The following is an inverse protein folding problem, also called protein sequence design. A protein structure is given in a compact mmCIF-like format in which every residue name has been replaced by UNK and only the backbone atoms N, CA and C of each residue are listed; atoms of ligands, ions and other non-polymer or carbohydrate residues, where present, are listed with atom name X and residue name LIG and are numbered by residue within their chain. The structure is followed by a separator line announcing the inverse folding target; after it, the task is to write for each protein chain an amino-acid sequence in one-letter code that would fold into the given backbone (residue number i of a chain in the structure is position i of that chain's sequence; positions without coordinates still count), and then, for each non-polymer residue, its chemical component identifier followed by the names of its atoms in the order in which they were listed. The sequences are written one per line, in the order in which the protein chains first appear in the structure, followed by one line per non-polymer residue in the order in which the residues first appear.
data_IF_902936176272
#
_entry.id   IF_902936176272
#
_cell.length_a   1.000
_cell.length_b   1.000
_cell.length_c   1.000
_cell.angle_alpha   90.00
_cell.angle_beta   90.00
_cell.angle_gamma   90.00
#
_symmetry.space_group_name_H-M   'P 1'
#
loop_
_entity.id
_entity.type
_entity.pdbx_description
1 polymer ?
#
# COMPACT_ATOMS: atom_id res chain seq x y z
N UNK A 1 13.30 2.82 3.51
CA UNK A 1 12.45 2.13 5.14
C UNK A 1 12.10 0.21 4.26
N UNK A 2 11.99 -0.59 5.19
CA UNK A 2 11.61 -2.04 4.41
C UNK A 2 11.25 -2.71 5.47
N UNK A 3 10.44 -3.74 5.35
CA UNK A 3 9.79 -4.76 6.06
C UNK A 3 9.03 -5.85 4.94
N UNK A 4 9.70 -6.88 6.20
CA UNK A 4 9.27 -8.31 5.31
C UNK A 4 7.92 -8.62 6.22
N UNK A 5 6.97 -9.86 5.52
CA UNK A 5 5.58 -10.40 5.75
C UNK A 5 4.71 -9.47 6.24
N UNK A 6 4.88 -8.31 5.78
CA UNK A 6 3.65 -7.42 6.18
C UNK A 6 2.38 -8.10 5.48
N UNK A 7 1.39 -7.92 6.51
CA UNK A 7 0.03 -8.11 6.05
C UNK A 7 -0.61 -7.24 5.65
N UNK A 8 -0.57 -6.79 4.08
CA UNK A 8 -1.25 -5.64 3.83
C UNK A 8 -2.65 -5.93 3.25
N UNK A 9 -3.76 -5.09 3.65
CA UNK A 9 -4.98 -5.02 3.64
C UNK A 9 -5.40 -3.87 2.72
N UNK A 10 -5.89 -3.73 1.36
CA UNK A 10 -6.34 -3.59 0.36
C UNK A 10 -8.23 -3.27 0.51
N UNK A 11 -8.58 -1.55 0.87
CA UNK A 11 -10.18 -1.88 0.82
C UNK A 11 -10.41 -0.72 0.22
N UNK A 12 -12.26 -0.69 -0.18
CA UNK A 12 -12.20 0.27 -0.97
C UNK A 12 -11.96 0.90 -1.86
N UNK A 13 -11.40 -0.28 -2.73
CA UNK A 13 -10.61 0.18 -4.42
C UNK A 13 -11.92 0.54 -5.22
N UNK A 14 -11.01 1.65 -5.98
CA UNK A 14 -12.10 1.97 -7.18
C UNK A 14 -11.16 1.96 -8.33
N UNK A 15 -11.40 1.22 -9.16
CA UNK A 15 -10.44 0.94 -10.61
C UNK A 15 -10.86 2.00 -11.48
N UNK A 16 -9.69 2.72 -11.58
CA UNK A 16 -9.98 3.68 -12.78
C UNK A 16 -9.50 3.50 -14.41
N UNK A 17 -8.33 2.42 -14.04
CA UNK A 17 -8.06 2.04 -15.54
C UNK A 17 -7.14 0.65 -15.14
N UNK A 18 -7.16 -0.42 -15.98
CA UNK A 18 -6.89 -1.68 -15.96
C UNK A 18 -8.02 -2.71 -15.69
N UNK A 19 -7.66 -4.21 -15.78
CA UNK A 19 -8.20 -4.98 -16.09
C UNK A 19 -8.63 -5.39 -13.90
N UNK A 20 -8.21 -4.72 -13.19
CA UNK A 20 -8.31 -5.31 -11.75
C UNK A 20 -9.92 -5.41 -11.47
N UNK A 21 -10.81 -6.18 -10.64
CA UNK A 21 -11.88 -6.32 -10.71
C UNK A 21 -12.17 -6.18 -9.22
N UNK A 22 -10.97 -6.83 -8.38
CA UNK A 22 -11.20 -6.53 -6.98
C UNK A 22 -11.67 -5.06 -6.41
N UNK A 23 -12.74 -5.33 -5.71
CA UNK A 23 -13.04 -3.40 -4.71
C UNK A 23 -12.48 -3.97 -3.40
N UNK A 24 -11.85 -5.25 -3.06
CA UNK A 24 -10.85 -5.67 -2.08
C UNK A 24 -9.65 -6.36 -2.12
N UNK A 25 -8.71 -6.60 -1.42
CA UNK A 25 -8.08 -7.97 -1.58
C UNK A 25 -7.03 -7.80 -0.32
N UNK A 26 -6.53 -8.99 0.32
CA UNK A 26 -5.29 -8.82 0.99
C UNK A 26 -4.30 -10.01 0.74
N UNK A 27 -3.07 -9.26 1.26
CA UNK A 27 -1.81 -9.74 0.47
C UNK A 27 -0.92 -9.90 2.30
N UNK A 28 0.09 -11.00 1.74
CA UNK A 28 1.15 -11.03 2.74
C UNK A 28 2.13 -10.15 1.73
N UNK A 29 3.17 -9.25 2.08
CA UNK A 29 4.04 -8.73 1.29
C UNK A 29 5.42 -7.96 1.74
N UNK A 30 6.11 -7.54 0.97
CA UNK A 30 7.39 -6.83 1.28
C UNK A 30 7.13 -5.09 1.16
N UNK A 31 7.16 -4.94 2.04
CA UNK A 31 7.04 -3.10 2.16
C UNK A 31 8.71 -2.54 2.11
N UNK A 32 8.64 -1.65 0.73
CA UNK A 32 9.51 -0.77 0.86
C UNK A 32 8.91 0.74 0.46
N UNK A 33 9.62 1.60 1.28
CA UNK A 33 9.23 2.82 0.64
C UNK A 33 11.09 3.33 0.54
N UNK A 34 11.05 4.01 -0.84
CA UNK A 34 12.15 4.05 -1.38
C UNK A 34 12.04 5.30 -2.56
N UNK A 35 13.18 6.45 -2.54
CA UNK A 35 12.85 7.41 -3.72
C UNK A 35 11.16 7.68 -3.85
N UNK A 36 10.96 8.35 -2.78
CA UNK A 36 8.93 8.31 -2.61
C UNK A 36 8.29 7.85 -3.58
N UNK A 37 8.84 6.19 -3.17
CA UNK A 37 7.66 5.39 -3.91
C UNK A 37 7.72 4.41 -2.93
N UNK A 38 6.60 4.33 -2.25
CA UNK A 38 5.84 3.24 -1.35
C UNK A 38 5.44 1.92 -2.69
N UNK A 39 6.30 0.53 -2.15
CA UNK A 39 6.00 -0.57 -3.03
C UNK A 39 5.72 -1.66 -1.90
N UNK A 40 4.59 -2.75 -2.51
CA UNK A 40 4.05 -3.45 -1.75
C UNK A 40 4.38 -4.62 -2.85
N UNK A 41 5.24 -5.45 -2.11
CA UNK A 41 5.62 -6.76 -3.25
C UNK A 41 4.97 -7.70 -2.73
N UNK A 42 3.53 -8.37 -3.07
CA UNK A 42 3.42 -9.62 -2.85
C UNK A 42 3.25 -11.07 -3.52
N UNK A 43 4.30 -10.54 -4.56
CA UNK A 43 5.11 -11.62 -5.39
C UNK A 43 3.98 -11.55 -7.19
N UNK A 44 2.61 -12.30 -6.83
CA UNK A 44 1.59 -12.30 -7.71
C UNK A 44 1.19 -10.98 -7.62
N UNK A 45 0.95 -10.17 -7.16
CA UNK A 45 0.25 -8.62 -6.86
C UNK A 45 1.48 -7.97 -6.50
N UNK A 46 1.74 -6.51 -7.44
CA UNK A 46 2.61 -5.79 -7.05
C UNK A 46 1.96 -4.49 -6.73
N UNK A 47 1.92 -3.72 -5.68
CA UNK A 47 0.75 -2.43 -5.40
C UNK A 47 2.34 -1.41 -5.79
N UNK A 48 2.19 -0.29 -5.85
CA UNK A 48 3.20 0.87 -6.36
C UNK A 48 2.49 1.95 -5.84
N UNK A 49 2.67 3.25 -4.84
CA UNK A 49 2.09 4.66 -4.98
C UNK A 49 3.35 5.46 -4.16
N UNK A 50 3.52 6.76 -5.46
CA UNK A 50 3.88 7.73 -5.10
C UNK A 50 3.64 7.99 -3.86
N UNK A 51 4.81 8.89 -3.10
CA UNK A 51 4.44 9.98 -1.93
C UNK A 51 3.62 10.65 -2.05
N UNK A 52 3.69 11.60 -3.19
CA UNK A 52 2.39 12.71 -3.73
C UNK A 52 0.81 12.08 -3.94
N UNK A 53 1.08 10.75 -4.22
CA UNK A 53 -0.57 10.19 -3.76
C UNK A 53 -0.67 9.56 -3.18
N UNK A 54 -0.09 9.86 -1.32
CA UNK A 54 -0.95 9.83 0.05
C UNK A 54 -1.70 10.76 0.13
N UNK A 55 -2.74 10.60 0.13
CA UNK A 55 -3.85 11.65 0.34
C UNK A 55 -3.46 11.73 2.04
N UNK A 56 -4.11 10.78 2.84
CA UNK A 56 -3.66 10.86 4.03
C UNK A 56 -2.93 9.52 5.13
N UNK A 57 -2.59 9.49 5.99
CA UNK A 57 -1.90 8.75 6.70
C UNK A 57 -2.71 8.20 8.17
N UNK A 58 -2.90 7.59 9.04
CA UNK A 58 -3.00 7.29 10.24
C UNK A 58 -2.56 6.15 10.92
N UNK A 59 -2.03 6.45 11.91
CA UNK A 59 -1.49 5.18 13.23
C UNK A 59 -2.30 4.99 13.68
N UNK A 60 -2.73 3.54 13.51
CA UNK A 60 -3.56 2.31 14.56
C UNK A 60 -2.08 1.84 15.57
N UNK A 61 -2.79 1.29 16.34
CA UNK A 61 -2.19 0.56 17.14
C UNK A 61 -0.59 -0.31 16.78
N UNK A 62 -1.29 -0.99 16.17
CA UNK A 62 0.26 -2.27 15.43
C UNK A 62 0.26 -1.74 13.82
N UNK A 63 -0.39 -1.11 13.39
CA UNK A 63 -0.90 -0.60 11.74
C UNK A 63 -0.42 0.90 11.52
N UNK A 64 -0.41 0.62 9.72
CA UNK A 64 -0.75 2.33 9.44
C UNK A 64 -1.84 2.26 8.57
N UNK A 65 -2.24 2.90 8.23
CA UNK A 65 -3.38 3.21 7.56
C UNK A 65 -3.25 4.26 6.19
N UNK A 66 -2.97 4.07 5.07
CA UNK A 66 -2.84 5.16 3.75
C UNK A 66 -3.97 5.11 2.72
N UNK A 67 -4.35 6.30 2.86
CA UNK A 67 -5.66 6.52 1.86
C UNK A 67 -4.72 6.75 0.59
N UNK A 68 -4.91 5.82 -0.19
CA UNK A 68 -3.95 6.69 -1.60
C UNK A 68 -4.83 7.03 -2.49
N UNK A 69 -4.78 8.04 -3.18
CA UNK A 69 -5.97 8.79 -4.22
C UNK A 69 -5.46 8.19 -5.69
N UNK A 70 -4.22 7.64 -6.06
CA UNK A 70 -4.15 7.11 -7.36
C UNK A 70 -2.58 6.15 -7.23
N UNK A 71 -2.52 4.96 -7.19
CA UNK A 71 -1.75 3.61 -7.01
C UNK A 71 -1.88 3.04 -7.79
N UNK A 72 -0.90 2.44 -8.39
CA UNK A 72 -1.00 1.09 -9.62
C UNK A 72 -0.59 -0.37 -8.64
N UNK A 73 -1.96 -1.12 -9.07
CA UNK A 73 -1.83 -2.94 -8.65
C UNK A 73 -1.48 -3.40 -10.13
N UNK A 74 -0.20 -4.10 -9.97
CA UNK A 74 0.80 -4.78 -10.92
C UNK A 74 -0.17 -6.23 -11.15
N UNK A 75 -0.31 -7.08 -11.79
CA UNK A 75 -1.25 -8.91 -11.98
C UNK A 75 -0.04 -9.35 -12.94
N UNK A 76 0.75 -9.83 -13.18
CA UNK A 76 1.76 -10.60 -14.53
C UNK A 76 2.41 -9.18 -15.49
N UNK A 77 1.55 -9.11 -16.34
CA UNK A 77 1.75 -7.66 -17.44
C UNK A 77 1.13 -7.16 -17.54
N UNK A 78 -0.39 -7.28 -16.79
CA UNK A 78 -1.21 -6.43 -16.45
C UNK A 78 -0.97 -5.02 -15.17
N UNK A 79 -1.52 -4.02 -15.87
CA UNK A 79 -1.68 -3.08 -14.62
C UNK A 79 -2.90 -2.20 -14.42
N UNK A 80 -3.14 -2.32 -13.19
CA UNK A 80 -4.71 -1.25 -13.14
C UNK A 80 -4.32 -0.16 -11.96
N UNK A 81 -4.80 0.97 -12.64
CA UNK A 81 -4.79 2.33 -11.64
C UNK A 81 -5.79 2.47 -11.16
N UNK A 82 -5.48 1.85 -9.46
CA UNK A 82 -6.54 2.57 -8.48
C UNK A 82 -7.01 3.61 -7.29
N UNK A 83 -7.72 4.21 -7.05
CA UNK A 83 -7.78 4.31 -5.29
C UNK A 83 -8.60 3.73 -4.28
N UNK A 84 -8.28 4.30 -2.99
CA UNK A 84 -8.73 3.18 -1.98
C UNK A 84 -8.09 3.78 -0.99
N UNK A 85 -7.97 2.67 0.14
CA UNK A 85 -7.12 2.56 1.30
C UNK A 85 -6.47 1.28 1.50
N UNK A 86 -5.34 1.71 2.03
CA UNK A 86 -4.26 0.31 2.03
C UNK A 86 -4.09 0.64 3.71
N UNK A 87 -3.97 -0.98 4.60
CA UNK A 87 -3.72 -0.85 5.88
C UNK A 87 -2.79 -2.30 5.91
N UNK A 88 -1.53 -1.11 6.40
CA UNK A 88 -0.18 -2.16 6.57
C UNK A 88 0.10 -2.65 8.00
N UNK A 89 -0.29 -4.05 7.77
CA UNK A 89 0.05 -4.30 9.62
C UNK A 89 1.57 -4.71 9.92
N UNK A 90 2.25 -3.24 10.46
CA UNK A 90 3.76 -3.78 10.81
C UNK A 90 4.17 -3.95 12.09
N UNK A 91 3.34 -4.10 13.43
CA UNK A 91 3.74 -4.87 14.41
C UNK A 91 3.88 -3.43 14.95
N UNK A 92 5.02 -3.69 15.83
CA UNK A 92 5.61 -2.77 16.49
C UNK A 92 6.17 -1.85 16.24
N UNK A 93 6.69 -1.87 14.28
CA UNK A 93 7.28 -1.23 13.94
C UNK A 93 6.47 0.17 13.65
N UNK A 94 5.18 -0.02 13.59
CA UNK A 94 4.33 1.02 12.89
C UNK A 94 4.36 2.60 13.62
N UNK A 95 5.19 2.43 14.32
CA UNK A 95 4.99 3.77 15.00
C UNK A 95 6.20 4.26 14.53
N UNK A 96 7.35 3.88 14.53
CA UNK A 96 8.37 3.90 13.74
C UNK A 96 8.61 4.71 12.25
N UNK A 97 7.85 3.66 11.30
CA UNK A 97 7.50 3.95 10.24
C UNK A 97 6.36 5.05 10.09
N UNK A 98 5.63 5.74 10.91
CA UNK A 98 4.43 6.61 11.27
C UNK A 98 5.69 7.70 11.10
N UNK A 99 6.03 7.85 11.71
CA UNK A 99 7.08 9.31 12.76
C UNK A 99 7.97 9.40 11.70
N UNK A 100 8.49 8.37 10.75
CA UNK A 100 9.89 8.73 10.03
C UNK A 100 9.75 9.17 8.70
N UNK A 101 8.13 8.45 8.55
CA UNK A 101 7.63 9.08 7.23
C UNK A 101 7.08 10.01 7.26
N UNK A 102 6.15 10.57 7.95
CA UNK A 102 4.41 11.16 7.38
C UNK A 102 4.95 11.83 9.35
N UNK A 103 5.98 11.64 10.08
CA UNK A 103 5.49 13.03 11.40
C UNK A 103 6.03 13.97 11.46
#
# INVERSE_FOLDING_TARGET
MFASNVKAEFDNLEVHLGPLRDSKFKATCSVSYEEQMLIMDGGKRVARMHARNIGNVHLEKKAIRIAGLNFEVKEGDDVSVVSGSIRLELGDAAKEWYRELWG
#
